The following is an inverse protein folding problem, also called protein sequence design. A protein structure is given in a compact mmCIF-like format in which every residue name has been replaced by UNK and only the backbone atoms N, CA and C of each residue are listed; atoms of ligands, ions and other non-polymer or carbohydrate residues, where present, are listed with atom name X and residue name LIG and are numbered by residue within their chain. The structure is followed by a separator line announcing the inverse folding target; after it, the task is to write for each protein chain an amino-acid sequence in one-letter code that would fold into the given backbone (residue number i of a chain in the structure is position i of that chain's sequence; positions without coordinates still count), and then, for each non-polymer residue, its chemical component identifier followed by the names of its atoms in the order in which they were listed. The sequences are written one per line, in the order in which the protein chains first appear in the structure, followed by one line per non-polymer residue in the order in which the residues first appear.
data_IF_014464268605
#
_entry.id   IF_014464268605
#
_cell.length_a   1.000
_cell.length_b   1.000
_cell.length_c   1.000
_cell.angle_alpha   90.00
_cell.angle_beta   90.00
_cell.angle_gamma   90.00
#
_symmetry.space_group_name_H-M   'P 1'
#
loop_
_entity.id
_entity.type
_entity.pdbx_description
1 polymer ?
#
# COMPACT_ATOMS: atom_id res chain seq x y z
N UNK A 1 -92.68 -11.77 33.09
CA UNK A 1 -91.05 -11.87 32.98
C UNK A 1 -90.23 -11.51 31.80
N UNK A 2 -89.83 -10.50 31.20
CA UNK A 2 -88.76 -10.14 30.07
C UNK A 2 -87.48 -10.55 30.01
N UNK A 3 -86.88 -11.45 29.38
CA UNK A 3 -85.42 -11.26 29.30
C UNK A 3 -85.28 -11.02 27.87
N UNK A 4 -84.64 -10.43 27.11
CA UNK A 4 -84.36 -10.17 25.67
C UNK A 4 -82.22 -9.89 25.95
N UNK A 5 -82.04 -10.86 24.78
CA UNK A 5 -80.57 -11.14 24.48
C UNK A 5 -79.89 -9.56 24.51
N UNK A 6 -78.38 -9.47 24.74
CA UNK A 6 -77.59 -8.58 24.32
C UNK A 6 -76.64 -9.06 23.94
N UNK A 7 -76.42 -8.85 22.55
CA UNK A 7 -74.91 -9.37 21.99
C UNK A 7 -73.28 -8.47 22.32
N UNK A 8 -72.16 -9.53 22.41
CA UNK A 8 -70.77 -9.28 22.70
C UNK A 8 -70.26 -9.40 21.28
N UNK A 9 -69.78 -7.72 21.02
CA UNK A 9 -69.44 -7.77 19.57
C UNK A 9 -67.71 -7.67 19.75
N UNK A 10 -66.87 -8.69 19.08
CA UNK A 10 -65.57 -8.63 19.20
C UNK A 10 -64.78 -7.45 18.24
N UNK A 11 -64.12 -7.10 18.45
CA UNK A 11 -63.09 -5.99 18.00
C UNK A 11 -61.90 -5.92 17.94
N UNK A 12 -60.85 -6.25 16.55
CA UNK A 12 -59.96 -6.72 16.56
C UNK A 12 -59.00 -5.80 16.59
N UNK A 13 -57.70 -5.34 17.47
CA UNK A 13 -56.92 -4.35 17.51
C UNK A 13 -56.15 -4.95 16.82
N UNK A 14 -55.74 -3.76 15.79
CA UNK A 14 -54.65 -4.03 14.53
C UNK A 14 -53.54 -3.52 15.45
N UNK A 15 -52.44 -3.48 15.74
CA UNK A 15 -51.09 -3.27 15.76
C UNK A 15 -50.42 -3.00 14.71
N UNK A 16 -50.50 -1.71 14.49
CA UNK A 16 -49.59 -1.33 13.57
C UNK A 16 -47.89 -1.55 14.06
N UNK A 17 -47.50 -2.34 13.35
CA UNK A 17 -46.14 -2.61 13.45
C UNK A 17 -45.09 -1.19 12.41
N UNK A 18 -44.89 -0.61 13.92
CA UNK A 18 -43.64 0.31 13.54
C UNK A 18 -42.44 -0.48 12.88
N UNK A 19 -41.80 0.10 11.22
CA UNK A 19 -40.91 -0.49 10.71
C UNK A 19 -39.28 -0.11 11.49
N UNK A 20 -39.06 -1.46 12.15
CA UNK A 20 -37.54 -1.82 13.30
C UNK A 20 -36.60 -1.24 11.41
N UNK A 21 -36.73 -1.57 10.55
CA UNK A 21 -35.62 -1.47 9.88
C UNK A 21 -34.82 -0.65 9.97
N UNK A 22 -34.69 0.86 9.75
CA UNK A 22 -33.94 1.72 9.75
C UNK A 22 -32.93 2.28 10.98
N UNK A 23 -33.67 1.77 12.33
CA UNK A 23 -32.89 1.84 13.58
C UNK A 23 -31.54 0.43 13.66
N UNK A 24 -31.93 -0.44 12.54
CA UNK A 24 -31.01 -1.74 12.99
C UNK A 24 -29.69 -1.33 11.80
N UNK A 25 -30.27 -1.15 10.55
CA UNK A 25 -29.26 -0.16 9.52
C UNK A 25 -28.00 0.72 10.37
N UNK A 26 -28.38 1.58 11.21
CA UNK A 26 -28.03 2.72 11.69
C UNK A 26 -26.71 2.03 13.13
N UNK A 27 -27.51 1.07 13.51
CA UNK A 27 -26.89 0.24 14.58
C UNK A 27 -25.74 -0.28 13.82
N UNK A 28 -26.11 -1.35 12.82
CA UNK A 28 -24.90 -2.28 11.98
C UNK A 28 -23.80 -1.14 11.32
N UNK A 29 -24.22 0.09 10.72
CA UNK A 29 -23.11 1.54 10.47
C UNK A 29 -22.63 1.61 11.36
N UNK A 30 -22.66 1.97 12.81
CA UNK A 30 -21.97 2.53 13.79
C UNK A 30 -21.47 1.32 14.33
N UNK A 31 -21.40 0.05 14.72
CA UNK A 31 -20.86 -0.93 14.97
C UNK A 31 -19.35 -0.79 14.13
N UNK A 32 -19.84 -1.04 12.80
CA UNK A 32 -18.99 -1.16 11.74
C UNK A 32 -18.07 -0.44 11.42
N UNK A 33 -18.45 1.35 11.86
CA UNK A 33 -17.76 2.41 11.70
C UNK A 33 -16.36 2.49 13.47
N UNK A 34 -17.20 1.43 14.30
CA UNK A 34 -16.22 1.68 15.79
C UNK A 34 -15.40 0.80 15.59
N UNK A 35 -15.69 -0.26 15.02
CA UNK A 35 -14.85 -1.37 14.72
C UNK A 35 -13.81 -1.02 13.55
N UNK A 36 -13.91 -0.35 12.78
CA UNK A 36 -13.05 0.33 12.08
C UNK A 36 -12.05 0.98 12.86
N UNK A 37 -12.52 2.07 13.87
CA UNK A 37 -12.07 2.87 14.18
C UNK A 37 -10.48 2.31 15.28
N UNK A 38 -10.94 1.13 15.85
CA UNK A 38 -9.91 0.58 16.37
C UNK A 38 -8.94 -0.30 15.85
N UNK A 39 -9.59 -0.29 14.34
CA UNK A 39 -8.20 -0.82 13.22
C UNK A 39 -7.30 0.07 12.27
N UNK A 40 -8.06 1.25 12.10
CA UNK A 40 -7.80 2.44 11.31
C UNK A 40 -6.32 2.38 10.79
N UNK A 41 -5.37 2.59 12.23
CA UNK A 41 -4.39 2.63 11.69
C UNK A 41 -2.95 1.33 11.15
N UNK A 42 -3.85 0.09 11.66
CA UNK A 42 -3.35 -0.90 11.39
C UNK A 42 -3.69 -0.79 10.25
N UNK A 43 -5.07 -0.87 9.07
CA UNK A 43 -5.33 -0.60 7.60
C UNK A 43 -4.50 0.46 7.02
N UNK A 44 -4.54 1.24 7.66
CA UNK A 44 -3.58 2.54 6.50
C UNK A 44 -1.97 2.18 6.92
N UNK A 45 -1.11 0.69 8.09
CA UNK A 45 -0.09 0.32 7.33
C UNK A 45 0.25 -0.52 6.88
N UNK A 46 -1.27 -1.26 6.05
CA UNK A 46 -1.37 -2.62 5.77
C UNK A 46 -1.41 -2.25 4.25
N UNK A 47 -1.56 -0.91 3.78
CA UNK A 47 -1.51 -0.29 2.82
C UNK A 47 -0.75 0.65 2.14
N UNK A 48 0.01 0.89 0.67
CA UNK A 48 0.22 1.67 0.20
C UNK A 48 -0.74 2.34 -0.53
N UNK A 49 -1.52 3.46 -0.22
CA UNK A 49 -2.44 4.24 -0.74
C UNK A 49 -1.91 5.65 -2.02
N UNK A 50 -2.22 4.89 -3.23
CA UNK A 50 -1.86 5.69 -4.54
C UNK A 50 -2.95 6.72 -5.06
N UNK A 51 -2.93 7.98 -5.31
CA UNK A 51 -3.67 8.65 -6.18
C UNK A 51 -3.10 9.32 -7.34
N UNK A 52 -3.60 9.25 -8.43
CA UNK A 52 -3.12 9.36 -9.69
C UNK A 52 -3.39 11.07 -10.15
N UNK A 53 -3.08 12.19 -9.60
CA UNK A 53 -3.46 13.50 -10.50
C UNK A 53 -3.97 13.36 -11.81
N UNK A 54 -4.79 14.28 -12.38
CA UNK A 54 -4.91 14.42 -14.02
C UNK A 54 -3.71 15.29 -14.33
N UNK A 55 -3.18 14.93 -15.61
CA UNK A 55 -1.91 15.41 -16.29
C UNK A 55 -0.53 14.66 -15.68
N UNK A 56 -0.09 14.10 -14.54
CA UNK A 56 0.59 13.68 -14.71
C UNK A 56 0.87 12.13 -14.83
N UNK A 57 2.49 11.53 -14.76
CA UNK A 57 2.66 9.94 -15.15
C UNK A 57 2.88 9.44 -13.73
N UNK A 58 3.05 10.28 -13.07
CA UNK A 58 3.52 9.36 -11.68
C UNK A 58 2.68 9.81 -10.38
N UNK A 59 2.06 8.79 -9.40
CA UNK A 59 0.86 8.85 -8.54
C UNK A 59 1.34 9.95 -7.57
N UNK A 60 0.79 10.05 -6.66
CA UNK A 60 1.04 10.38 -4.83
C UNK A 60 0.90 9.06 -4.57
N UNK A 61 1.82 8.91 -3.48
CA UNK A 61 1.48 7.69 -2.84
C UNK A 61 1.85 7.92 -1.66
N UNK A 62 1.16 7.38 -0.60
CA UNK A 62 1.02 7.36 1.08
C UNK A 62 1.00 6.58 1.60
N UNK A 63 2.75 5.96 2.26
CA UNK A 63 2.52 5.32 3.42
C UNK A 63 3.01 5.38 4.82
N UNK A 64 2.47 4.46 5.00
CA UNK A 64 2.61 4.68 6.61
C UNK A 64 2.99 3.61 7.29
N UNK A 65 4.16 3.84 8.73
CA UNK A 65 4.71 2.49 9.32
C UNK A 65 5.71 3.32 10.28
N UNK A 66 5.74 2.72 11.54
CA UNK A 66 6.17 2.95 12.66
C UNK A 66 6.13 4.40 13.27
N UNK A 67 4.65 5.06 13.08
CA UNK A 67 4.42 6.15 13.59
C UNK A 67 5.20 7.60 12.52
N UNK A 68 5.70 6.96 11.62
CA UNK A 68 5.90 7.83 10.52
C UNK A 68 4.98 7.66 9.07
N UNK A 69 4.70 8.36 8.72
CA UNK A 69 4.36 8.46 7.09
C UNK A 69 5.44 9.05 5.87
N UNK A 70 5.37 8.20 4.76
CA UNK A 70 6.12 9.27 3.76
C UNK A 70 5.09 9.49 2.69
N UNK A 71 4.95 10.65 1.53
CA UNK A 71 4.49 10.88 0.47
C UNK A 71 5.22 11.12 -0.26
N UNK A 72 5.11 10.16 -1.22
CA UNK A 72 5.87 10.18 -2.78
C UNK A 72 4.94 11.07 -3.80
N UNK A 73 5.59 12.01 -4.09
CA UNK A 73 5.07 13.40 -4.82
C UNK A 73 5.54 13.02 -6.52
N UNK A 74 6.84 12.55 -6.92
CA UNK A 74 7.54 12.21 -7.88
C UNK A 74 8.09 13.40 -8.23
N UNK A 75 8.05 14.71 -7.40
CA UNK A 75 9.32 15.67 -7.42
C UNK A 75 9.91 15.49 -6.06
N UNK A 76 9.80 16.28 -5.06
CA UNK A 76 10.13 15.91 -3.42
C UNK A 76 9.49 15.07 -2.73
N UNK A 77 9.86 14.41 -2.50
CA UNK A 77 9.12 13.32 -1.47
C UNK A 77 9.01 14.28 -0.29
N UNK A 78 7.96 13.88 0.66
CA UNK A 78 7.77 14.37 2.25
C UNK A 78 7.83 13.04 3.26
N UNK A 79 8.27 13.25 4.28
CA UNK A 79 8.21 12.75 5.78
C UNK A 79 7.99 13.10 6.72
N UNK A 80 7.11 12.87 7.52
CA UNK A 80 7.36 13.01 9.31
C UNK A 80 6.29 11.96 10.01
N UNK A 81 6.79 12.53 11.30
CA UNK A 81 6.04 12.02 12.42
C UNK A 81 4.26 12.12 11.91
N UNK A 82 3.58 11.05 12.23
CA UNK A 82 1.85 10.86 12.07
C UNK A 82 1.41 10.09 13.27
N UNK A 83 0.12 10.64 13.66
CA UNK A 83 -0.60 9.88 14.99
C UNK A 83 -1.77 9.67 14.30
N UNK A 84 -2.80 8.71 14.17
CA UNK A 84 -3.87 8.10 13.78
C UNK A 84 -4.53 8.08 14.62
N UNK A 85 -5.77 8.62 15.17
CA UNK A 85 -6.77 8.47 15.68
C UNK A 85 -8.45 9.05 15.91
N UNK A 86 -9.08 8.66 16.04
CA UNK A 86 -10.43 8.87 15.52
C UNK A 86 -10.88 9.71 13.91
N UNK A 87 -10.50 8.93 13.36
CA UNK A 87 -10.77 9.29 11.83
C UNK A 87 -9.86 10.49 11.47
N UNK A 88 -8.92 10.85 12.19
CA UNK A 88 -8.10 11.61 11.75
C UNK A 88 -7.07 11.40 11.95
N UNK A 89 -5.77 12.03 10.69
CA UNK A 89 -4.29 11.92 10.62
C UNK A 89 -4.04 13.53 10.79
N UNK A 90 -3.13 13.01 11.89
CA UNK A 90 -2.60 14.18 13.14
C UNK A 90 -0.76 14.02 11.93
N UNK A 91 -0.66 15.30 11.30
CA UNK A 91 1.04 15.11 11.48
C UNK A 91 1.38 16.04 11.90
N UNK A 92 3.23 15.74 12.10
CA UNK A 92 4.16 16.99 12.69
C UNK A 92 4.54 17.82 11.52
N UNK A 93 5.65 18.56 11.88
CA UNK A 93 6.16 19.22 10.36
C UNK A 93 6.95 18.18 9.66
N UNK A 94 6.28 18.25 8.12
CA UNK A 94 6.50 17.57 7.39
C UNK A 94 8.14 18.25 6.43
N UNK A 95 8.99 17.56 6.43
CA UNK A 95 10.36 17.69 5.74
C UNK A 95 10.37 17.22 4.29
N UNK A 96 10.21 17.85 3.79
CA UNK A 96 10.85 17.74 2.12
C UNK A 96 12.26 17.98 1.55
N UNK A 97 12.68 17.38 0.43
CA UNK A 97 13.79 17.04 -0.28
C UNK A 97 13.58 18.96 -1.17
N UNK A 98 14.65 19.29 -1.81
CA UNK A 98 14.82 20.52 -2.40
C UNK A 98 14.87 20.51 -3.83
N UNK A 99 14.13 19.34 -4.46
CA UNK A 99 14.52 19.09 -5.91
C UNK A 99 14.19 20.30 -6.72
N UNK A 100 14.16 20.82 -8.29
CA UNK A 100 13.44 21.07 -8.95
C UNK A 100 13.02 20.30 -10.05
N UNK A 101 11.72 20.37 -10.68
CA UNK A 101 11.43 19.62 -11.36
C UNK A 101 10.42 19.88 -12.77
N UNK A 102 9.43 19.60 -13.34
CA UNK A 102 8.19 19.80 -14.67
C UNK A 102 7.70 20.55 -13.40
N UNK A 103 7.10 21.80 -14.22
CA UNK A 103 6.14 22.46 -13.60
C UNK A 103 4.59 21.72 -13.14
N UNK A 104 4.54 20.91 -13.65
CA UNK A 104 3.14 19.53 -13.11
C UNK A 104 3.31 18.95 -12.03
N UNK A 105 4.93 18.14 -12.06
CA UNK A 105 5.12 17.12 -10.53
C UNK A 105 5.62 18.33 -9.53
N UNK A 106 6.24 19.62 -9.59
CA UNK A 106 6.39 20.83 -8.88
C UNK A 106 4.51 21.33 -8.07
N UNK A 107 3.50 21.35 -9.11
CA UNK A 107 2.01 21.74 -8.82
C UNK A 107 1.57 20.24 -8.14
N UNK A 108 1.89 18.87 -8.60
CA UNK A 108 1.89 18.23 -7.63
C UNK A 108 1.92 17.31 -6.06
N UNK A 109 2.95 18.65 -6.23
CA UNK A 109 3.78 18.00 -4.71
C UNK A 109 3.37 19.24 -3.97
N UNK A 110 3.10 20.62 -4.27
CA UNK A 110 2.19 21.40 -3.55
C UNK A 110 0.55 21.16 -3.11
N UNK A 111 0.05 20.46 -4.16
CA UNK A 111 -0.92 19.92 -3.72
C UNK A 111 -1.09 18.79 -2.94
N UNK A 112 -0.08 17.71 -2.93
CA UNK A 112 0.56 16.35 -1.73
C UNK A 112 0.60 17.23 -0.70
N UNK A 113 1.74 18.30 -0.45
CA UNK A 113 1.17 18.81 0.90
C UNK A 113 0.11 19.41 1.45
N UNK A 114 -0.76 20.13 0.84
CA UNK A 114 -2.13 20.76 0.60
C UNK A 114 -3.17 19.90 1.11
N UNK A 115 -2.60 18.51 1.74
CA UNK A 115 -3.55 17.48 1.77
C UNK A 115 -3.33 17.44 3.39
N UNK A 116 -2.45 17.72 3.72
CA UNK A 116 -1.97 17.58 5.18
C UNK A 116 -1.54 19.01 6.01
N UNK A 117 -2.26 20.27 4.99
CA UNK A 117 -1.69 21.62 5.74
C UNK A 117 -2.68 22.25 7.15
N UNK A 118 -2.01 22.32 8.28
CA UNK A 118 -2.52 21.95 9.32
C UNK A 118 -2.32 21.11 10.61
N UNK A 119 -1.70 20.09 9.90
CA UNK A 119 -1.20 19.23 10.91
C UNK A 119 -2.73 18.10 10.76
N UNK A 120 -3.82 18.58 10.91
CA UNK A 120 -4.73 17.65 11.20
C UNK A 120 -6.12 17.45 9.89
N UNK A 121 -5.73 15.86 9.39
CA UNK A 121 -6.74 15.52 8.37
C UNK A 121 -7.65 14.53 8.72
N UNK A 122 -9.20 15.07 8.33
CA UNK A 122 -10.24 14.07 8.64
C UNK A 122 -10.02 12.82 7.48
N UNK A 123 -10.08 11.60 7.64
CA UNK A 123 -10.79 10.80 6.94
C UNK A 123 -11.67 9.76 6.87
N UNK A 124 -11.97 8.99 5.73
CA UNK A 124 -12.83 7.35 5.61
C UNK A 124 -12.09 6.87 5.61
N UNK A 125 -11.86 6.10 5.96
CA UNK A 125 -11.99 4.04 5.13
C UNK A 125 -13.01 3.02 4.52
N UNK A 126 -12.81 3.02 3.31
CA UNK A 126 -13.88 1.99 3.17
C UNK A 126 -12.65 0.58 2.27
N UNK A 127 -13.01 -0.49 3.42
CA UNK A 127 -12.48 -2.00 3.19
C UNK A 127 -13.52 -2.91 2.90
N UNK A 128 -14.45 -2.34 2.18
CA UNK A 128 -15.27 -3.72 1.89
C UNK A 128 -14.96 -4.28 0.24
N UNK A 129 -13.85 -3.88 -0.45
CA UNK A 129 -13.05 -4.31 -1.50
C UNK A 129 -11.45 -4.91 -0.82
N UNK A 130 -11.29 -6.02 -0.04
CA UNK A 130 -9.44 -5.94 0.60
C UNK A 130 -8.68 -5.70 -0.65
N UNK A 131 -8.99 -5.99 -1.72
CA UNK A 131 -7.29 -5.90 -2.88
C UNK A 131 -7.49 -4.56 -3.60
N UNK A 132 -8.49 -3.83 -3.41
CA UNK A 132 -8.47 -2.24 -3.74
C UNK A 132 -9.44 -1.19 -2.80
N UNK A 133 -9.02 -1.33 -0.96
CA UNK A 133 -9.84 -0.28 -0.68
C UNK A 133 -9.66 1.03 -1.03
N UNK A 134 -10.52 1.72 -0.50
CA UNK A 134 -10.28 3.56 -0.47
C UNK A 134 -9.83 4.02 0.75
N UNK A 135 -9.11 4.94 0.75
CA UNK A 135 -8.88 6.03 1.87
C UNK A 135 -9.45 7.37 1.40
N UNK A 136 -10.58 7.98 1.78
CA UNK A 136 -10.59 9.47 1.68
C UNK A 136 -9.98 10.17 2.49
N UNK A 137 -9.45 10.92 1.76
CA UNK A 137 -9.07 12.16 2.97
C UNK A 137 -9.73 13.99 2.56
N UNK A 138 -10.35 14.18 4.15
CA UNK A 138 -10.89 15.29 3.57
C UNK A 138 -9.96 16.59 4.19
N UNK A 139 -8.84 17.69 3.36
CA UNK A 139 -9.15 18.71 3.18
C UNK A 139 -9.18 19.85 3.46
N UNK A 140 -9.53 20.64 4.49
CA UNK A 140 -9.50 22.00 4.11
C UNK A 140 -9.71 23.18 2.96
N UNK A 141 -8.41 22.63 2.48
CA UNK A 141 -7.96 23.35 0.95
C UNK A 141 -7.95 22.45 0.09
N UNK A 142 -7.49 21.36 0.19
CA UNK A 142 -7.30 20.53 -0.77
C UNK A 142 -9.10 19.88 -1.52
N UNK A 143 -10.10 19.63 -0.76
CA UNK A 143 -11.27 19.43 -0.98
C UNK A 143 -11.47 17.62 -0.75
N UNK A 144 -11.98 17.02 -1.02
CA UNK A 144 -12.35 15.12 -1.34
C UNK A 144 -11.17 14.80 -1.76
N UNK A 145 -10.01 14.20 -1.72
CA UNK A 145 -9.18 13.25 -2.24
C UNK A 145 -9.54 11.65 -2.19
N UNK A 146 -9.96 10.82 -2.68
CA UNK A 146 -9.79 9.76 -3.02
C UNK A 146 -8.51 9.04 -3.46
N UNK A 147 -7.67 7.79 -2.16
CA UNK A 147 -6.70 7.28 -2.23
C UNK A 147 -6.83 5.75 -2.85
N UNK A 148 -6.71 4.75 -3.42
CA UNK A 148 -7.23 3.12 -3.33
C UNK A 148 -5.52 2.53 -3.23
N UNK A 149 -6.06 1.85 -1.67
CA UNK A 149 -5.22 0.81 -1.06
C UNK A 149 -4.61 -0.17 -2.16
N UNK A 150 -3.27 -0.27 -2.10
CA UNK A 150 -2.23 -1.38 -2.38
C UNK A 150 -1.69 -2.13 -1.39
N UNK A 151 -1.72 -3.65 -0.77
CA UNK A 151 -1.29 -4.20 0.42
C UNK A 151 0.26 -4.05 0.21
N UNK A 152 0.90 -3.89 1.06
CA UNK A 152 2.01 -3.81 1.52
C UNK A 152 2.62 -5.59 1.55
N UNK A 153 3.62 -5.37 0.70
CA UNK A 153 4.35 -6.75 0.41
C UNK A 153 4.31 -7.99 2.52
N UNK A 154 4.34 -7.17 3.14
CA UNK A 154 4.32 -7.49 4.67
C UNK A 154 3.10 -7.87 4.92
N UNK A 155 1.93 -7.27 4.37
CA UNK A 155 0.28 -7.86 4.53
C UNK A 155 0.18 -9.43 3.77
N UNK A 156 0.62 -8.53 2.53
CA UNK A 156 -0.01 -9.63 1.38
C UNK A 156 0.70 -10.79 1.64
N UNK A 157 2.18 -11.14 2.34
CA UNK A 157 2.54 -12.33 2.45
C UNK A 157 2.67 -12.79 3.49
N UNK A 158 2.34 -11.81 4.87
CA UNK A 158 2.48 -12.29 6.34
C UNK A 158 3.45 -12.47 6.83
N UNK A 159 4.61 -12.77 6.42
CA UNK A 159 5.97 -12.62 6.90
C UNK A 159 6.79 -11.48 7.06
N UNK A 160 7.78 -11.28 7.25
CA UNK A 160 8.59 -10.51 7.76
C UNK A 160 9.80 -10.39 6.72
N UNK A 161 9.99 -9.29 5.98
CA UNK A 161 11.05 -9.14 4.79
C UNK A 161 12.03 -9.17 5.00
N UNK A 162 13.52 -10.70 4.56
CA UNK A 162 14.47 -10.45 4.67
C UNK A 162 15.35 -9.84 3.69
N UNK A 163 15.71 -8.75 3.92
CA UNK A 163 16.65 -7.83 3.03
C UNK A 163 17.86 -9.17 2.72
N UNK A 164 17.96 -9.17 1.36
CA UNK A 164 18.79 -9.61 0.69
C UNK A 164 19.69 -8.84 -0.53
N UNK A 165 20.41 -8.70 -1.25
CA UNK A 165 21.05 -8.34 -2.11
C UNK A 165 21.79 -9.06 -3.47
N UNK A 166 21.68 -8.51 -4.64
CA UNK A 166 21.98 -9.03 -5.45
C UNK A 166 22.49 -8.22 -6.55
N UNK A 167 23.60 -8.48 -6.97
CA UNK A 167 24.18 -7.99 -8.07
C UNK A 167 23.24 -8.46 -9.52
N UNK A 168 23.17 -8.08 -9.88
CA UNK A 168 22.10 -8.55 -11.31
C UNK A 168 22.98 -7.94 -12.49
N UNK A 169 23.32 -8.96 -13.59
CA UNK A 169 23.86 -9.20 -14.82
C UNK A 169 23.09 -8.35 -15.36
N UNK A 170 23.76 -7.63 -16.87
CA UNK A 170 23.20 -6.86 -17.75
C UNK A 170 22.84 -7.78 -19.00
N UNK A 171 23.25 -9.34 -18.75
CA UNK A 171 23.08 -10.55 -19.78
C UNK A 171 22.30 -11.26 -18.93
N UNK A 172 20.88 -11.43 -19.72
CA UNK A 172 20.18 -12.26 -19.58
C UNK A 172 20.48 -13.92 -20.44
N UNK A 173 19.45 -15.11 -19.75
CA UNK A 173 19.86 -16.29 -20.47
C UNK A 173 18.55 -17.03 -20.97
N UNK A 174 18.75 -17.68 -21.87
CA UNK A 174 17.26 -18.78 -21.79
C UNK A 174 17.50 -20.03 -20.93
N UNK A 175 16.15 -19.76 -20.02
CA UNK A 175 16.04 -21.48 -18.92
C UNK A 175 14.88 -21.76 -19.28
N UNK A 176 15.09 -22.93 -18.30
CA UNK A 176 13.74 -23.44 -17.98
C UNK A 176 12.89 -23.32 -16.65
N UNK A 177 12.12 -23.25 -16.17
CA UNK A 177 11.73 -23.15 -14.85
C UNK A 177 10.18 -24.32 -15.19
N UNK A 178 9.08 -23.48 -14.71
CA UNK A 178 7.78 -23.99 -14.95
C UNK A 178 7.60 -23.94 -16.52
N UNK A 179 8.08 -23.01 -17.17
CA UNK A 179 7.78 -22.85 -19.37
C UNK A 179 9.41 -22.41 -19.21
N UNK A 180 9.67 -22.77 -20.45
CA UNK A 180 10.60 -21.96 -21.25
C UNK A 180 10.69 -20.74 -21.32
N UNK A 181 11.69 -19.61 -20.68
CA UNK A 181 11.85 -18.56 -20.40
C UNK A 181 13.32 -17.45 -20.14
N UNK A 182 13.31 -16.32 -20.10
CA UNK A 182 14.73 -15.69 -19.97
C UNK A 182 14.72 -15.34 -18.56
N UNK A 183 15.54 -15.57 -18.05
CA UNK A 183 16.24 -15.78 -16.52
C UNK A 183 17.24 -14.47 -16.54
N UNK A 184 17.22 -13.83 -15.56
CA UNK A 184 18.64 -12.80 -14.64
C UNK A 184 19.69 -13.75 -14.13
N UNK A 185 20.60 -13.10 -14.61
CA UNK A 185 22.11 -13.71 -13.99
C UNK A 185 22.21 -13.07 -12.73
N UNK A 186 22.58 -13.47 -11.55
CA UNK A 186 22.32 -12.92 -10.76
C UNK A 186 23.68 -13.31 -9.72
N UNK A 187 24.41 -12.87 -8.74
CA UNK A 187 25.36 -13.56 -7.71
C UNK A 187 25.01 -12.61 -6.52
N UNK A 188 24.89 -13.24 -5.24
CA UNK A 188 24.65 -12.68 -3.77
C UNK A 188 25.95 -11.75 -3.38
N UNK A 189 25.28 -10.74 -2.74
CA UNK A 189 26.41 -10.37 -2.16
C UNK A 189 26.09 -9.28 -0.83
N UNK A 190 26.86 -9.85 0.34
CA UNK A 190 26.39 -9.99 1.65
C UNK A 190 27.40 -8.35 2.20
N UNK A 191 26.70 -7.57 2.89
CA UNK A 191 26.94 -6.63 3.65
C UNK A 191 26.86 -6.73 4.92
N UNK A 192 28.45 -5.64 5.52
CA UNK A 192 28.17 -5.76 7.50
C UNK A 192 27.16 -4.55 7.58
N UNK A 193 26.63 -4.73 8.27
CA UNK A 193 26.01 -3.54 9.17
C UNK A 193 26.45 -2.28 8.82
N UNK A 194 27.44 -1.95 8.76
CA UNK A 194 28.15 -0.46 8.66
C UNK A 194 27.99 -0.55 7.06
N UNK A 195 27.39 -1.19 5.85
CA UNK A 195 26.98 -0.96 4.36
C UNK A 195 28.36 -1.31 3.80
N UNK A 196 29.78 -2.19 4.52
CA UNK A 196 30.54 -2.85 3.67
C UNK A 196 30.84 -3.67 3.20
N UNK A 197 30.67 -4.27 1.65
CA UNK A 197 30.30 -4.85 1.23
C UNK A 197 31.74 -6.14 1.66
N UNK A 198 31.50 -7.50 2.65
CA UNK A 198 32.13 -8.79 2.91
C UNK A 198 31.99 -9.91 2.22
N UNK A 199 31.14 -10.29 1.09
CA UNK A 199 31.06 -11.78 0.44
C UNK A 199 30.72 -11.06 -0.74
N UNK A 200 31.25 -11.63 -1.76
CA UNK A 200 30.57 -11.62 -3.14
C UNK A 200 30.82 -13.16 -3.94
N UNK A 201 29.50 -13.33 -4.27
CA UNK A 201 29.91 -14.85 -4.63
C UNK A 201 30.35 -14.88 -5.85
N UNK A 202 31.32 -15.48 -6.40
CA UNK A 202 32.00 -16.03 -7.63
C UNK A 202 31.19 -15.97 -8.67
N UNK A 203 30.64 -17.24 -8.59
CA UNK A 203 29.83 -17.66 -9.49
C UNK A 203 28.38 -16.86 -9.77
N UNK A 204 28.43 -16.68 -11.38
CA UNK A 204 26.79 -16.50 -11.79
C UNK A 204 25.59 -17.48 -11.99
N UNK A 205 24.57 -16.91 -11.61
CA UNK A 205 23.38 -18.16 -11.06
C UNK A 205 22.15 -17.53 -11.82
N UNK A 206 21.45 -18.83 -12.50
CA UNK A 206 20.42 -18.05 -13.12
C UNK A 206 19.07 -17.76 -11.82
N UNK A 207 18.35 -16.83 -12.07
CA UNK A 207 17.21 -16.33 -11.14
C UNK A 207 16.17 -16.68 -12.09
N UNK A 208 15.40 -17.57 -11.54
CA UNK A 208 14.16 -18.16 -12.59
C UNK A 208 12.87 -17.63 -11.95
N UNK A 209 12.86 -16.83 -10.77
CA UNK A 209 11.48 -16.00 -10.76
C UNK A 209 11.40 -14.57 -11.00
N UNK A 210 10.64 -13.75 -10.64
CA UNK A 210 10.30 -12.58 -10.68
C UNK A 210 10.67 -12.00 -9.05
N UNK A 211 11.30 -10.09 -9.87
CA UNK A 211 11.28 -9.30 -8.44
C UNK A 211 10.67 -8.30 -8.93
N UNK A 212 9.23 -8.18 -7.74
CA UNK A 212 8.25 -7.05 -8.23
C UNK A 212 8.79 -5.76 -8.16
N UNK A 213 8.38 -5.19 -8.83
CA UNK A 213 8.96 -3.13 -8.96
C UNK A 213 10.11 -3.44 -9.94
N UNK A 214 11.02 -4.44 -9.98
CA UNK A 214 12.38 -4.73 -10.64
C UNK A 214 12.12 -5.13 -12.06
N UNK A 215 13.02 -3.48 -13.02
CA UNK A 215 12.82 -3.60 -14.21
C UNK A 215 14.49 -3.90 -14.64
N UNK A 216 14.95 -5.28 -15.65
CA UNK A 216 15.98 -5.54 -15.80
C UNK A 216 15.99 -4.13 -17.14
N UNK A 217 17.57 -3.68 -17.63
CA UNK A 217 18.13 -3.04 -18.35
C UNK A 217 19.54 -3.86 -19.04
N UNK A 218 19.66 -3.73 -20.15
CA UNK A 218 20.28 -4.82 -20.88
C UNK A 218 22.02 -3.74 -20.60
N UNK A 219 21.90 -2.23 -20.44
CA UNK A 219 23.22 -1.09 -20.86
C UNK A 219 23.71 -1.01 -19.33
N UNK A 220 23.41 -1.59 -18.10
CA UNK A 220 24.00 -1.56 -16.89
C UNK A 220 24.05 -2.75 -16.35
N UNK A 221 24.95 -3.07 -15.06
CA UNK A 221 25.30 -3.95 -14.07
C UNK A 221 24.52 -2.95 -12.69
N UNK A 222 23.45 -4.08 -12.08
CA UNK A 222 22.76 -3.07 -11.16
C UNK A 222 22.80 -4.18 -9.72
N UNK A 223 23.31 -3.58 -8.67
CA UNK A 223 23.27 -4.22 -7.39
C UNK A 223 22.14 -3.10 -6.98
N UNK A 224 20.78 -4.34 -6.43
CA UNK A 224 19.80 -4.59 -6.75
C UNK A 224 19.79 -4.96 -4.50
N UNK A 225 18.64 -3.73 -3.70
CA UNK A 225 18.46 -4.68 -2.44
C UNK A 225 17.12 -4.89 -2.71
N UNK A 226 16.95 -6.45 -2.05
CA UNK A 226 15.49 -6.69 -2.32
C UNK A 226 15.10 -7.43 -0.78
N UNK A 227 13.71 -7.23 -0.62
CA UNK A 227 12.75 -7.92 0.46
C UNK A 227 12.36 -9.09 -0.05
N UNK A 228 12.94 -10.14 0.73
CA UNK A 228 12.53 -11.70 0.18
C UNK A 228 11.61 -11.66 1.76
N UNK A 229 10.19 -12.29 1.07
CA UNK A 229 9.54 -12.89 1.74
C UNK A 229 9.00 -14.51 1.79
N UNK A 230 8.36 -15.42 2.76
CA UNK A 230 8.46 -16.72 2.81
C UNK A 230 7.20 -17.22 2.04
N UNK A 231 6.71 -17.26 0.88
CA UNK A 231 5.36 -17.56 0.79
C UNK A 231 4.63 -19.02 1.34
N UNK A 232 3.55 -18.78 2.28
CA UNK A 232 2.95 -19.90 2.56
C UNK A 232 2.26 -20.94 2.19
N UNK A 233 2.56 -22.40 2.22
CA UNK A 233 2.39 -23.08 1.36
C UNK A 233 2.33 -22.59 -0.64
N UNK A 234 3.72 -22.84 -0.68
CA UNK A 234 4.22 -22.26 -2.67
C UNK A 234 3.33 -23.66 -3.25
N UNK A 235 2.60 -22.93 -4.25
CA UNK A 235 2.45 -24.50 -5.40
C UNK A 235 3.95 -24.74 -5.58
N UNK A 236 3.52 -26.62 -6.46
CA UNK A 236 4.47 -27.29 -6.41
C UNK A 236 6.07 -26.65 -7.56
N UNK A 237 5.51 -26.34 -7.97
CA UNK A 237 6.86 -25.66 -9.19
C UNK A 237 6.73 -24.18 -9.00
N UNK A 238 6.55 -23.66 -7.62
CA UNK A 238 6.77 -22.26 -7.47
C UNK A 238 7.79 -22.29 -6.59
N UNK A 239 8.78 -21.05 -6.62
CA UNK A 239 9.25 -20.60 -5.23
C UNK A 239 9.12 -20.52 -3.97
N UNK A 240 9.71 -21.12 -3.21
CA UNK A 240 9.20 -20.90 -1.78
C UNK A 240 9.35 -19.03 -1.21
N UNK A 241 9.73 -18.45 -2.15
CA UNK A 241 10.24 -16.69 -1.76
C UNK A 241 8.81 -16.02 -3.14
N UNK A 242 8.90 -15.04 -2.41
CA UNK A 242 8.47 -13.59 -3.16
C UNK A 242 9.43 -12.58 -3.13
N UNK A 243 10.05 -12.27 -4.41
CA UNK A 243 11.23 -11.08 -3.99
C UNK A 243 10.77 -9.91 -4.78
N UNK A 244 10.83 -8.41 -3.63
CA UNK A 244 10.64 -7.16 -3.85
C UNK A 244 11.69 -6.30 -4.21
N UNK A 245 11.72 -5.59 -4.93
CA UNK A 245 12.51 -4.37 -4.25
C UNK A 245 12.23 -3.61 -3.72
N UNK A 246 13.18 -3.39 -3.25
CA UNK A 246 13.26 -2.43 -2.04
C UNK A 246 13.77 -0.89 -2.81
N UNK A 247 15.16 -1.03 -3.28
CA UNK A 247 16.00 -0.23 -3.90
C UNK A 247 17.21 -0.57 -4.72
N UNK A 248 17.67 0.06 -5.86
CA UNK A 248 19.01 -0.12 -6.73
C UNK A 248 19.74 0.37 -5.74
N UNK A 249 21.16 -0.15 -5.16
CA UNK A 249 21.85 0.44 -4.61
C UNK A 249 23.13 0.83 -5.53
N UNK A 250 23.45 0.37 -6.14
CA UNK A 250 24.78 0.68 -7.37
C UNK A 250 24.57 0.20 -8.76
N UNK A 251 24.90 1.07 -9.75
CA UNK A 251 24.49 0.72 -11.28
C UNK A 251 25.52 1.04 -11.74
N UNK A 252 26.15 -0.01 -12.78
CA UNK A 252 27.41 0.64 -13.98
C UNK A 252 26.87 0.58 -15.03
N UNK A 253 27.16 1.30 -15.71
CA UNK A 253 26.97 1.46 -17.15
C UNK A 253 28.01 0.67 -17.86
N UNK A 254 27.67 -0.26 -18.85
CA UNK A 254 28.75 -1.18 -19.56
C UNK A 254 29.19 0.02 -20.85
N UNK A 255 30.68 -0.24 -20.58
CA UNK A 255 31.38 0.38 -22.00
C UNK A 255 30.79 0.50 -22.72
N UNK A 256 30.15 1.66 -23.64
CA UNK A 256 29.57 2.28 -24.69
C UNK A 256 28.36 2.22 -25.22
N UNK A 257 27.59 2.29 -23.92
CA UNK A 257 26.17 2.18 -23.82
C UNK A 257 25.02 3.59 -23.65
N UNK A 258 26.06 4.96 -23.32
CA UNK A 258 25.51 6.05 -22.99
C UNK A 258 25.12 6.78 -24.26
#
# INVERSE_FOLDING_TARGET
MKFKYLALSLLPLALAACQTSDVQKLGDTAVKVLQQQGNAEQTLNAYQWSYQPAGTKQPIVLSFKDQKMSIETGCNNMFGAVTIANSTITTGNLAATNMMCTPELMKQEAFAGSLFQGGKTAFVLDTANTEAPTLTLVSPTAGKVVFTGKMTPETKYNTQGETIFLEISPETKQCTGVAPQTCLQVREIKYAENGVKTQVDKDWTLFYDNIDGFKHTANERQVVRIKRYEIKNPAADQSKYAYVQDMIIEREAIKGSL
#
